data_IF_498563223824
#
_entry.id   IF_498563223824
#
_cell.length_a   1.000
_cell.length_b   1.000
_cell.length_c   1.000
_cell.angle_alpha   90.00
_cell.angle_beta   90.00
_cell.angle_gamma   90.00
#
_symmetry.space_group_name_H-M   'P 1'
#
loop_
_entity.id
_entity.type
_entity.pdbx_description
1 polymer ?
#
# COMPACT_ATOMS: atom_id res chain seq x y z
N UNK A 1 17.92 22.23 -5.17
CA UNK A 1 16.30 22.99 -5.44
C UNK A 1 15.57 22.67 -4.13
N UNK A 2 15.07 23.62 -3.03
CA UNK A 2 14.44 23.91 -2.09
C UNK A 2 12.92 23.55 -2.38
N UNK A 3 12.34 22.29 -2.57
CA UNK A 3 10.88 22.28 -2.61
C UNK A 3 10.10 22.99 -1.57
N UNK A 4 9.25 24.06 -2.25
CA UNK A 4 8.00 24.59 -0.94
C UNK A 4 7.28 23.87 -0.12
N UNK A 5 7.02 23.87 1.37
CA UNK A 5 5.88 23.21 1.92
C UNK A 5 4.72 22.95 1.40
N UNK A 6 4.34 24.19 0.54
CA UNK A 6 3.00 24.15 -0.16
C UNK A 6 3.00 22.82 -1.17
N UNK A 7 4.20 22.35 -2.26
CA UNK A 7 4.69 21.78 -2.91
C UNK A 7 4.25 20.39 -2.50
N UNK A 8 4.90 19.77 -1.44
CA UNK A 8 4.81 18.84 -0.56
C UNK A 8 4.31 18.34 0.81
N UNK A 9 3.16 18.08 0.92
CA UNK A 9 2.34 18.40 2.62
C UNK A 9 2.41 16.94 3.22
N UNK A 10 3.42 16.84 4.09
CA UNK A 10 3.31 15.50 4.36
C UNK A 10 2.41 15.27 5.17
N UNK A 11 1.95 13.82 5.76
CA UNK A 11 0.71 13.58 6.48
C UNK A 11 1.26 13.10 7.72
N UNK A 12 2.63 12.72 7.68
CA UNK A 12 3.17 12.48 8.84
C UNK A 12 4.39 13.22 8.94
N UNK A 13 4.62 14.47 10.01
CA UNK A 13 5.71 15.40 9.65
C UNK A 13 7.10 14.56 10.33
N UNK A 14 6.71 13.82 10.64
CA UNK A 14 8.00 12.76 11.78
C UNK A 14 8.87 11.95 10.63
N UNK A 15 8.26 11.84 9.76
CA UNK A 15 8.41 11.06 8.80
C UNK A 15 9.14 11.11 7.50
N UNK A 16 9.75 10.35 6.82
CA UNK A 16 10.85 10.87 5.55
C UNK A 16 9.64 10.78 4.37
N UNK A 17 9.95 10.95 3.42
CA UNK A 17 9.35 10.57 2.14
C UNK A 17 8.13 9.41 2.13
N UNK A 18 8.56 8.55 2.39
CA UNK A 18 7.74 7.57 2.69
C UNK A 18 6.89 7.04 4.37
N UNK A 19 6.00 6.28 4.37
CA UNK A 19 5.20 6.38 5.62
C UNK A 19 5.83 4.83 5.76
N UNK A 20 5.45 4.07 6.89
CA UNK A 20 6.30 2.65 7.24
C UNK A 20 5.75 1.52 6.44
N UNK A 21 4.54 1.78 5.73
CA UNK A 21 4.05 0.90 4.86
C UNK A 21 4.35 1.08 3.42
N UNK A 22 5.44 1.51 3.04
CA UNK A 22 6.05 1.97 2.36
C UNK A 22 5.29 3.04 1.07
N UNK A 23 4.01 3.48 1.40
CA UNK A 23 3.33 4.60 0.41
C UNK A 23 4.17 5.79 0.64
N UNK A 24 3.54 6.91 -0.14
CA UNK A 24 3.95 8.25 -0.01
C UNK A 24 3.52 9.01 1.21
N UNK A 25 4.56 9.48 1.53
CA UNK A 25 4.47 10.28 3.04
C UNK A 25 3.80 11.92 2.36
N UNK A 26 2.39 11.67 2.02
CA UNK A 26 1.93 13.07 0.98
C UNK A 26 0.68 12.71 1.67
N UNK A 27 -0.61 13.97 2.26
CA UNK A 27 -1.31 14.30 3.03
C UNK A 27 -2.69 14.65 1.65
N UNK A 28 -2.05 14.76 0.33
CA UNK A 28 -3.01 15.09 -0.47
C UNK A 28 -3.00 13.71 -1.81
N UNK A 29 -2.37 12.50 -1.71
CA UNK A 29 -2.75 11.60 -2.58
C UNK A 29 -3.97 11.19 -2.40
N UNK A 30 -3.75 10.34 -3.54
CA UNK A 30 -5.55 9.87 -3.78
C UNK A 30 -5.69 8.31 -3.21
N UNK A 31 -4.64 7.78 -2.84
CA UNK A 31 -4.71 6.81 -2.25
C UNK A 31 -4.92 6.59 -0.45
N UNK A 32 -5.73 6.23 -0.61
CA UNK A 32 -6.17 6.01 1.39
C UNK A 32 -5.45 4.85 1.59
N UNK A 33 -5.59 4.48 3.07
CA UNK A 33 -5.12 3.76 3.90
C UNK A 33 -5.08 4.28 5.39
N UNK A 34 -4.76 3.67 6.25
CA UNK A 34 -4.81 3.77 7.33
C UNK A 34 -4.44 5.18 8.22
N UNK A 35 -5.07 5.61 8.96
CA UNK A 35 -5.42 6.88 9.53
C UNK A 35 -3.62 7.26 10.43
N UNK A 36 -3.52 8.43 10.60
CA UNK A 36 -2.78 8.35 11.37
C UNK A 36 -2.91 8.15 12.92
N UNK A 37 -3.90 7.97 13.32
CA UNK A 37 -4.78 6.83 14.47
C UNK A 37 -4.17 5.93 14.80
N UNK A 38 -4.77 5.06 13.62
CA UNK A 38 -4.34 3.59 13.50
C UNK A 38 -2.71 3.78 13.52
N UNK A 39 -1.84 4.20 12.93
CA UNK A 39 -0.55 3.71 12.50
C UNK A 39 0.35 4.40 14.25
N UNK A 40 -0.69 5.23 14.49
CA UNK A 40 -0.24 5.44 16.35
C UNK A 40 -0.18 4.65 17.22
N UNK A 41 -1.65 4.33 17.06
CA UNK A 41 -1.98 2.86 18.03
C UNK A 41 -1.22 1.31 17.59
N UNK A 42 -0.90 0.80 16.31
CA UNK A 42 -0.16 0.08 16.03
C UNK A 42 1.18 -0.39 16.33
N UNK A 43 1.58 1.06 15.94
CA UNK A 43 3.17 2.01 16.74
C UNK A 43 3.19 1.35 18.12
N UNK A 44 2.39 1.60 18.92
CA UNK A 44 2.44 1.40 20.20
C UNK A 44 2.46 0.59 20.97
N UNK A 45 1.75 -0.49 19.99
CA UNK A 45 0.98 -1.75 20.16
C UNK A 45 2.48 -2.60 19.69
N UNK A 46 3.27 -1.98 19.35
CA UNK A 46 4.85 -2.98 18.69
C UNK A 46 4.65 -3.22 17.37
N UNK A 47 3.60 -3.24 17.04
CA UNK A 47 2.88 -4.11 15.52
C UNK A 47 4.03 -3.70 14.18
N UNK A 48 4.36 -4.84 13.53
CA UNK A 48 5.08 -3.86 12.35
C UNK A 48 4.43 -4.63 11.50
N UNK A 49 4.25 -3.16 10.84
CA UNK A 49 3.78 -2.74 9.51
C UNK A 49 4.06 -3.55 8.08
N UNK A 50 2.95 -4.25 7.22
CA UNK A 50 3.25 -4.55 5.57
C UNK A 50 4.01 -3.32 4.70
N UNK A 51 4.93 -3.98 4.08
CA UNK A 51 5.07 -3.22 3.11
C UNK A 51 4.09 -3.91 1.70
N UNK A 52 3.43 -2.57 1.37
CA UNK A 52 2.26 -2.67 0.72
C UNK A 52 2.50 -3.44 -0.96
N UNK A 53 3.50 -2.50 -1.33
CA UNK A 53 4.09 -2.76 -2.32
C UNK A 53 4.85 -4.37 -2.63
N UNK A 54 5.07 -4.92 -2.03
CA UNK A 54 5.90 -6.15 -1.71
C UNK A 54 4.57 -6.99 -1.70
N UNK A 55 3.63 -7.22 -1.03
CA UNK A 55 1.93 -7.96 -0.65
C UNK A 55 1.15 -7.39 -2.10
N UNK A 56 1.29 -6.34 -2.25
CA UNK A 56 0.74 -6.60 -4.18
C UNK A 56 1.20 -7.36 -4.80
N UNK A 57 2.83 -7.17 -4.93
CA UNK A 57 3.28 -8.28 -6.02
C UNK A 57 3.59 -9.83 -5.49
N UNK A 58 3.29 -10.06 -3.98
CA UNK A 58 3.52 -11.41 -3.85
C UNK A 58 1.37 -11.74 -4.41
N UNK A 59 0.33 -11.44 -3.82
CA UNK A 59 -0.55 -11.84 -4.32
C UNK A 59 -0.84 -11.90 -6.09
N UNK A 60 -0.27 -10.84 -6.90
CA UNK A 60 -0.13 -11.20 -8.06
C UNK A 60 0.85 -12.19 -8.59
N UNK A 61 1.40 -12.67 -8.12
CA UNK A 61 2.47 -13.68 -8.40
C UNK A 61 2.06 -14.96 -7.99
N UNK A 62 1.38 -15.21 -7.02
CA UNK A 62 0.64 -16.17 -6.50
C UNK A 62 -0.97 -16.17 -7.27
N UNK A 63 -1.44 -15.76 -8.29
CA UNK A 63 -2.42 -15.16 -8.89
C UNK A 63 -2.05 -16.08 -10.00
N UNK A 64 -1.15 -15.26 -10.60
CA UNK A 64 -0.36 -15.88 -12.22
C UNK A 64 -0.43 -17.36 -12.50
N UNK A 65 0.50 -17.39 -11.10
CA UNK A 65 0.80 -19.29 -10.83
C UNK A 65 -0.18 -20.33 -10.63
N UNK A 66 -1.40 -19.72 -10.19
CA UNK A 66 -2.41 -20.14 -10.22
C UNK A 66 -3.44 -20.31 -11.66
N UNK A 67 -3.22 -19.62 -12.25
CA UNK A 67 -3.79 -19.63 -13.56
C UNK A 67 -2.76 -20.34 -14.55
N UNK A 68 -1.82 -20.58 -14.24
CA UNK A 68 -0.91 -21.70 -15.31
C UNK A 68 -0.64 -22.72 -14.87
N UNK A 69 -0.81 -22.89 -13.68
CA UNK A 69 -1.08 -24.50 -12.93
C UNK A 69 -2.36 -25.18 -13.20
N UNK A 70 -3.67 -24.32 -13.91
CA UNK A 70 -4.86 -24.92 -14.44
C UNK A 70 -4.70 -24.84 -15.78
N UNK A 71 -3.72 -24.26 -16.83
CA UNK A 71 -3.41 -24.55 -17.74
C UNK A 71 -4.50 -23.26 -18.76
N UNK A 72 -4.53 -22.24 -17.89
CA UNK A 72 -5.57 -21.32 -18.40
C UNK A 72 -5.01 -20.34 -19.19
N UNK A 73 -5.68 -19.57 -19.90
CA UNK A 73 -4.84 -18.74 -20.62
C UNK A 73 -4.95 -17.31 -20.27
N UNK A 74 -6.01 -16.78 -19.20
CA UNK A 74 -5.96 -15.80 -18.36
C UNK A 74 -7.51 -16.07 -17.32
N UNK A 75 -7.43 -15.21 -16.50
CA UNK A 75 -8.54 -14.79 -15.52
C UNK A 75 -9.21 -13.28 -15.66
N UNK A 76 -10.40 -13.58 -15.69
CA UNK A 76 -11.48 -12.49 -15.88
C UNK A 76 -12.47 -12.40 -14.66
N UNK A 77 -11.93 -11.15 -13.86
CA UNK A 77 -12.54 -11.01 -12.53
C UNK A 77 -13.73 -9.54 -11.98
N UNK A 78 -14.70 -9.72 -11.49
CA UNK A 78 -16.11 -9.07 -11.57
C UNK A 78 -16.53 -8.88 -10.08
N UNK A 79 -15.72 -9.97 -9.16
CA UNK A 79 -15.91 -10.14 -7.80
C UNK A 79 -15.24 -8.60 -7.25
N UNK A 80 -15.48 -7.90 -6.44
CA UNK A 80 -14.75 -6.87 -5.65
C UNK A 80 -14.13 -7.29 -4.43
N UNK A 81 -13.99 -8.42 -4.35
CA UNK A 81 -13.17 -8.91 -3.00
C UNK A 81 -11.94 -9.36 -4.13
N UNK A 82 -12.13 -9.92 -4.90
CA UNK A 82 -11.64 -10.85 -5.98
C UNK A 82 -10.01 -9.57 -6.80
N UNK A 83 -10.73 -8.55 -7.45
CA UNK A 83 -10.78 -6.96 -7.67
C UNK A 83 -9.37 -6.45 -7.03
N UNK A 84 -9.81 -6.49 -5.49
CA UNK A 84 -9.23 -6.07 -4.74
C UNK A 84 -8.06 -6.88 -3.93
N UNK A 85 -8.03 -8.49 -4.13
CA UNK A 85 -7.02 -8.99 -3.53
C UNK A 85 -5.48 -8.78 -4.65
#
# INVERSE_FOLDING_TARGET
>A
MTQPYRDTRKIDPTKGALLPDGTPNDNNRVEIGPTQLAFGEWQAAGLTLPNLQKMREFRWKRLTQHVVERGLGGLLIFDPLNIRY
#
